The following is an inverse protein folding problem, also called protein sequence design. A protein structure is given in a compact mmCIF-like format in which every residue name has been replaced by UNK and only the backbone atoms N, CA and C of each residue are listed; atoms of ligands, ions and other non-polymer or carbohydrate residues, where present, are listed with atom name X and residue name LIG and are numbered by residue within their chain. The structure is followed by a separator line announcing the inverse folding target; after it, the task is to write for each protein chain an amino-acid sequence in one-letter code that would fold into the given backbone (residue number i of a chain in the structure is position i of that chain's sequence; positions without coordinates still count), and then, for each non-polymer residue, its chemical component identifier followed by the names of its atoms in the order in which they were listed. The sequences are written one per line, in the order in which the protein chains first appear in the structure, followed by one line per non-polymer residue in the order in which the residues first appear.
data_IF_378807887849
#
_entry.id   IF_378807887849
#
_cell.length_a   1.000
_cell.length_b   1.000
_cell.length_c   1.000
_cell.angle_alpha   90.00
_cell.angle_beta   90.00
_cell.angle_gamma   90.00
#
_symmetry.space_group_name_H-M   'P 1'
#
loop_
_entity.id
_entity.type
_entity.pdbx_description
1 polymer ?
#
# COMPACT_ATOMS: atom_id res chain seq x y z
N UNK A 1 4.45 26.40 -13.65
CA UNK A 1 4.06 27.97 -13.80
C UNK A 1 4.58 28.38 -15.47
N UNK A 2 5.47 29.03 -15.33
CA UNK A 2 6.75 28.90 -16.30
C UNK A 2 6.05 28.88 -17.55
N UNK A 3 6.08 26.77 -17.99
CA UNK A 3 5.78 26.50 -19.01
C UNK A 3 4.32 26.76 -19.39
N UNK A 4 3.37 26.78 -18.45
CA UNK A 4 1.85 27.51 -19.31
C UNK A 4 1.32 28.59 -19.13
N UNK A 5 2.84 29.58 -18.27
CA UNK A 5 2.10 31.20 -18.28
C UNK A 5 1.34 31.49 -18.05
N UNK A 6 1.09 30.50 -16.73
CA UNK A 6 -0.17 30.45 -15.50
C UNK A 6 0.63 30.50 -14.50
N UNK A 7 -0.35 31.54 -13.61
CA UNK A 7 0.02 31.36 -12.31
C UNK A 7 -0.84 30.51 -11.43
N UNK A 8 -0.41 29.60 -10.72
CA UNK A 8 -1.08 27.85 -10.22
C UNK A 8 -1.17 28.57 -8.69
N UNK A 9 -0.67 29.46 -8.05
CA UNK A 9 -0.28 30.24 -6.40
C UNK A 9 -0.53 31.59 -6.25
N UNK A 10 -1.26 31.75 -5.61
CA UNK A 10 -1.33 33.00 -5.13
C UNK A 10 -0.68 33.81 -3.38
N UNK A 11 -0.35 34.66 -3.40
CA UNK A 11 0.32 34.70 -1.78
C UNK A 11 -0.37 35.75 -1.23
N UNK A 12 -0.83 35.52 -0.10
CA UNK A 12 -1.88 36.28 0.57
C UNK A 12 -1.29 36.07 2.25
N UNK A 13 -1.05 37.04 3.01
CA UNK A 13 -0.30 37.32 3.97
C UNK A 13 0.67 36.12 4.49
N UNK A 14 1.89 36.22 3.80
CA UNK A 14 2.95 34.97 4.42
C UNK A 14 2.32 33.54 3.46
N UNK A 15 1.09 33.25 3.30
CA UNK A 15 0.48 31.92 3.18
C UNK A 15 0.55 32.05 1.28
N UNK A 16 1.09 30.75 0.72
CA UNK A 16 0.76 29.94 -0.63
C UNK A 16 -0.76 29.89 -0.55
N UNK A 17 -1.41 30.19 -1.47
CA UNK A 17 -3.20 29.49 -1.77
C UNK A 17 -2.77 29.23 -2.93
N UNK A 18 -3.77 28.21 -3.39
CA UNK A 18 -3.96 27.81 -5.10
C UNK A 18 -4.72 28.93 -5.42
N UNK A 19 -4.93 28.86 -6.68
CA UNK A 19 -5.54 29.73 -7.72
C UNK A 19 -6.25 28.90 -8.07
N UNK A 20 -7.75 29.03 -8.97
CA UNK A 20 -8.38 28.32 -9.60
C UNK A 20 -7.94 27.36 -10.51
N UNK A 21 -6.92 27.77 -11.64
CA UNK A 21 -6.12 27.23 -12.30
C UNK A 21 -5.36 25.83 -12.04
N UNK A 22 -4.71 26.78 -10.58
CA UNK A 22 -3.58 25.68 -9.57
C UNK A 22 -4.84 24.43 -8.92
N UNK A 23 -5.74 24.91 -8.73
CA UNK A 23 -6.71 22.99 -8.14
C UNK A 23 -6.80 22.37 -9.42
N UNK A 24 -7.10 22.82 -10.50
CA UNK A 24 -7.70 22.21 -11.97
C UNK A 24 -6.22 21.38 -11.87
N UNK A 25 -5.12 21.60 -12.25
CA UNK A 25 -3.64 21.30 -12.40
C UNK A 25 -3.82 20.20 -11.40
N UNK A 26 -3.79 20.37 -10.00
CA UNK A 26 -3.62 19.48 -8.83
C UNK A 26 -4.76 18.37 -8.81
N UNK A 27 -6.26 18.50 -9.43
CA UNK A 27 -7.06 17.22 -9.70
C UNK A 27 -6.37 16.64 -10.66
N UNK A 28 -6.03 17.00 -11.64
CA UNK A 28 -5.39 16.16 -12.49
C UNK A 28 -4.37 15.43 -12.49
N UNK A 29 -3.45 16.47 -11.94
CA UNK A 29 -1.86 15.61 -11.10
C UNK A 29 -2.03 14.29 -10.37
N UNK A 30 -2.60 14.48 -9.43
CA UNK A 30 -3.15 13.48 -8.75
C UNK A 30 -4.10 11.96 -9.24
N UNK A 31 -4.92 12.68 -10.41
CA UNK A 31 -5.81 11.29 -10.94
C UNK A 31 -4.20 10.43 -11.45
N UNK A 32 -3.78 11.17 -12.48
CA UNK A 32 -2.83 10.91 -13.63
C UNK A 32 -1.56 9.78 -12.80
N UNK A 33 -0.81 10.37 -11.49
CA UNK A 33 0.36 9.93 -10.88
C UNK A 33 -0.76 8.70 -10.31
N UNK A 34 -1.89 8.79 -9.28
CA UNK A 34 -2.30 7.62 -8.50
C UNK A 34 -2.77 6.72 -10.03
N UNK A 35 -3.01 6.56 -11.06
CA UNK A 35 -2.79 5.82 -12.34
C UNK A 35 -1.48 5.28 -12.35
N UNK A 36 -0.59 5.92 -12.74
CA UNK A 36 0.77 5.56 -12.80
C UNK A 36 1.60 4.76 -11.24
N UNK A 37 1.17 5.39 -10.33
CA UNK A 37 1.67 4.71 -9.39
C UNK A 37 0.96 3.16 -9.15
N UNK A 38 -0.61 3.07 -9.60
CA UNK A 38 -1.01 1.64 -9.89
C UNK A 38 -0.28 0.71 -10.95
N UNK A 39 0.04 1.52 -12.02
CA UNK A 39 0.76 0.70 -13.36
C UNK A 39 2.22 0.07 -12.78
N UNK A 40 2.93 1.29 -12.11
CA UNK A 40 4.03 0.77 -11.70
C UNK A 40 4.02 -0.19 -10.63
N UNK A 41 3.49 -0.12 -9.71
CA UNK A 41 2.83 -1.18 -8.99
C UNK A 41 2.27 -2.93 -9.35
N UNK A 42 1.29 -2.40 -10.36
CA UNK A 42 1.28 -3.77 -11.21
C UNK A 42 2.83 -4.20 -11.95
N UNK A 43 3.33 -3.72 -12.75
CA UNK A 43 4.60 -3.96 -13.42
C UNK A 43 5.72 -4.19 -12.41
N UNK A 44 5.77 -3.96 -11.41
CA UNK A 44 7.18 -4.30 -9.86
C UNK A 44 6.30 -5.49 -9.35
N UNK A 45 5.32 -5.79 -9.23
CA UNK A 45 4.76 -7.14 -8.98
C UNK A 45 4.93 -8.28 -9.51
N UNK A 46 6.29 -8.99 -9.29
CA UNK A 46 6.30 -10.24 -10.03
C UNK A 46 5.40 -11.51 -10.57
N UNK A 47 5.55 -11.33 -11.52
CA UNK A 47 4.00 -12.18 -12.09
C UNK A 47 4.49 -14.25 -11.66
N UNK A 48 5.24 -13.93 -11.13
CA UNK A 48 5.54 -14.99 -10.01
C UNK A 48 4.10 -14.95 -8.73
N UNK A 49 2.82 -15.81 -9.17
CA UNK A 49 2.01 -16.30 -8.51
C UNK A 49 2.44 -16.98 -6.79
N UNK A 50 3.05 -16.65 -6.60
CA UNK A 50 4.06 -17.15 -4.64
C UNK A 50 3.52 -15.41 -4.13
N UNK A 51 2.00 -15.52 -4.41
CA UNK A 51 1.11 -14.66 -3.25
C UNK A 51 1.71 -15.34 -1.67
N UNK A 52 2.41 -15.03 -1.02
CA UNK A 52 2.55 -15.09 0.29
C UNK A 52 1.98 -14.09 0.90
N UNK A 53 1.16 -14.70 2.34
CA UNK A 53 0.36 -14.38 3.28
C UNK A 53 0.91 -14.31 4.51
N UNK A 54 1.74 -13.00 5.04
CA UNK A 54 2.52 -13.15 6.03
C UNK A 54 1.61 -12.11 7.00
N UNK A 55 1.37 -13.67 8.19
CA UNK A 55 0.68 -12.56 9.60
C UNK A 55 1.27 -13.37 10.70
N UNK A 56 1.55 -11.82 11.05
CA UNK A 56 1.57 -11.51 13.04
C UNK A 56 0.63 -11.65 13.68
N UNK A 57 0.97 -12.91 14.98
CA UNK A 57 0.06 -13.36 15.69
C UNK A 57 0.69 -13.72 16.62
N UNK A 58 0.66 -13.43 17.81
CA UNK A 58 0.88 -13.70 19.15
C UNK A 58 1.25 -15.19 19.42
N UNK A 59 2.48 -15.78 19.86
CA UNK A 59 2.80 -17.31 19.82
C UNK A 59 1.65 -18.37 20.13
N UNK A 60 1.17 -17.50 21.26
CA UNK A 60 0.12 -18.88 22.27
C UNK A 60 -1.39 -18.64 21.26
N UNK A 61 -2.12 -17.35 21.17
CA UNK A 61 -2.42 -17.58 19.49
C UNK A 61 -2.79 -18.24 18.25
N UNK A 62 -1.37 -18.31 18.07
CA UNK A 62 -0.73 -18.50 16.29
C UNK A 62 -0.52 -20.39 16.82
N UNK A 63 -0.61 -20.60 18.01
CA UNK A 63 0.04 -21.73 18.28
C UNK A 63 -1.76 -23.22 18.36
N UNK A 64 -2.51 -22.56 19.62
CA UNK A 64 -3.68 -23.30 19.84
C UNK A 64 -4.88 -22.69 18.61
N UNK A 65 -4.47 -22.03 17.95
CA UNK A 65 -5.92 -21.54 17.29
C UNK A 65 -5.87 -21.34 15.75
N UNK A 66 -4.48 -20.96 15.27
CA UNK A 66 -4.65 -20.58 14.00
C UNK A 66 -3.91 -21.55 12.93
N UNK A 67 -3.02 -22.11 13.28
CA UNK A 67 -2.35 -23.52 13.25
C UNK A 67 -2.88 -24.47 12.54
N UNK A 68 -4.13 -24.91 13.86
CA UNK A 68 -4.82 -25.95 13.27
C UNK A 68 -5.89 -25.65 12.69
N UNK A 69 -6.14 -24.46 11.97
CA UNK A 69 -6.95 -24.03 11.02
C UNK A 69 -6.42 -24.12 9.43
N UNK A 70 -5.54 -23.38 9.61
CA UNK A 70 -4.35 -23.69 8.19
C UNK A 70 -4.84 -24.33 7.57
N UNK A 71 -4.36 -25.96 8.00
CA UNK A 71 -5.15 -27.00 7.15
C UNK A 71 -6.23 -27.33 6.16
N UNK A 72 -7.23 -26.77 6.84
CA UNK A 72 -8.51 -26.43 6.55
C UNK A 72 -8.65 -25.21 5.84
N UNK A 73 -7.79 -24.32 5.71
CA UNK A 73 -7.49 -23.07 4.73
C UNK A 73 -7.09 -23.63 3.81
N UNK A 74 -6.12 -23.70 3.59
CA UNK A 74 -4.91 -24.19 2.55
C UNK A 74 -5.78 -25.74 1.67
N UNK A 75 -7.23 -26.09 1.94
CA UNK A 75 -8.03 -26.95 1.40
C UNK A 75 -8.87 -26.53 1.09
N UNK A 76 -9.48 -24.85 0.64
CA UNK A 76 -10.08 -24.16 -0.04
C UNK A 76 -9.84 -23.24 -1.06
N UNK A 77 -8.81 -24.18 -1.63
CA UNK A 77 -7.92 -23.63 -2.99
C UNK A 77 -7.40 -22.29 -3.42
N UNK A 78 -6.83 -22.18 -2.00
CA UNK A 78 -6.24 -20.66 -1.86
C UNK A 78 -5.38 -20.36 -2.78
N UNK A 79 -4.59 -19.94 -3.58
CA UNK A 79 -3.21 -19.84 -4.58
C UNK A 79 -2.43 -18.99 -3.66
N UNK A 80 -2.34 -19.24 -2.13
CA UNK A 80 -1.14 -18.42 -1.32
C UNK A 80 -0.40 -19.24 -0.29
N UNK A 81 0.83 -18.93 0.09
CA UNK A 81 1.97 -19.46 0.91
C UNK A 81 1.22 -19.13 2.06
N UNK A 82 0.98 -19.10 3.46
CA UNK A 82 0.87 -18.66 4.31
C UNK A 82 2.37 -18.50 5.75
N UNK A 83 2.64 -17.46 5.27
CA UNK A 83 4.05 -17.80 6.18
C UNK A 83 3.52 -16.61 7.86
N UNK A 84 4.07 -17.44 9.20
CA UNK A 84 3.57 -17.22 9.85
C UNK A 84 4.96 -16.09 11.14
N UNK A 85 4.74 -15.00 11.76
CA UNK A 85 5.85 -14.57 12.51
C UNK A 85 4.91 -13.84 13.71
N UNK A 86 5.69 -15.35 14.61
CA UNK A 86 5.51 -15.57 15.91
C UNK A 86 6.13 -15.04 16.77
N UNK A 87 6.99 -14.05 16.57
CA UNK A 87 7.96 -12.91 17.38
C UNK A 87 7.49 -12.12 18.78
N UNK A 88 6.00 -12.28 18.93
CA UNK A 88 5.61 -11.66 20.35
C UNK A 88 6.13 -10.37 20.57
N UNK A 89 6.24 -8.80 19.46
CA UNK A 89 6.46 -7.70 19.94
C UNK A 89 6.34 -6.84 18.88
N UNK A 90 6.81 -5.83 18.97
CA UNK A 90 6.50 -4.33 17.88
C UNK A 90 6.45 -4.70 17.07
N UNK A 91 5.53 -4.56 15.85
CA UNK A 91 4.85 -5.36 14.54
C UNK A 91 5.85 -3.77 13.49
N UNK A 92 6.22 -4.14 12.60
CA UNK A 92 6.95 -3.10 11.68
C UNK A 92 6.72 -3.48 10.37
N UNK A 93 5.41 -2.94 10.13
CA UNK A 93 4.35 -3.11 8.57
C UNK A 93 5.57 -2.78 7.43
N UNK A 94 6.08 -1.95 7.20
CA UNK A 94 7.37 -1.63 6.03
C UNK A 94 8.80 -2.36 5.87
N UNK A 95 9.27 -3.15 7.34
CA UNK A 95 10.32 -3.90 7.59
C UNK A 95 9.98 -5.39 7.29
N UNK A 96 8.88 -5.76 7.46
CA UNK A 96 8.34 -7.35 7.90
C UNK A 96 7.74 -7.60 6.69
N UNK A 97 7.26 -7.07 6.04
CA UNK A 97 6.54 -6.99 4.72
C UNK A 97 5.40 -8.07 5.07
N UNK A 98 4.30 -7.50 6.25
CA UNK A 98 3.42 -7.60 6.93
C UNK A 98 2.30 -7.31 6.01
N UNK A 99 0.85 -8.49 5.85
CA UNK A 99 -0.09 -8.42 5.49
C UNK A 99 -1.31 -8.12 6.32
#
# INVERSE_FOLDING_TARGET
EEALNTTLFDRKNKTLVMTEQGEILLSCCHQVFGQLDECLIELSQPKTHNKQLVLSCEPTLSMKWLIPRLSKFKKLGHDFEVVLLTAGGVVDFEKDNID
#
